data_IF_614601814020
#
_entry.id   IF_614601814020
#
_cell.length_a   1.000
_cell.length_b   1.000
_cell.length_c   1.000
_cell.angle_alpha   90.00
_cell.angle_beta   90.00
_cell.angle_gamma   90.00
#
_symmetry.space_group_name_H-M   'P 1'
#
loop_
_entity.id
_entity.type
_entity.pdbx_description
1 polymer ?
#
# COMPACT_ATOMS: atom_id res chain seq x y z
N UNK A 1 23.38 -0.43 25.87
CA UNK A 1 22.40 -1.13 25.42
C UNK A 1 21.95 -0.09 24.23
N UNK A 2 22.93 -0.68 22.88
CA UNK A 2 22.43 0.38 22.23
C UNK A 2 21.14 0.40 21.61
N UNK A 3 20.24 1.74 21.34
CA UNK A 3 19.00 1.83 20.58
C UNK A 3 18.97 1.23 19.19
N UNK A 4 18.42 -0.30 18.98
CA UNK A 4 18.28 -0.47 17.83
C UNK A 4 17.28 0.71 17.22
N UNK A 5 17.79 1.28 16.15
CA UNK A 5 16.87 1.90 15.19
C UNK A 5 16.13 0.86 14.17
N UNK A 6 14.59 0.89 14.69
CA UNK A 6 13.54 0.54 14.12
C UNK A 6 13.20 1.27 12.92
N UNK A 7 14.50 1.84 12.11
CA UNK A 7 14.42 2.85 10.72
C UNK A 7 13.77 1.89 10.21
N UNK A 8 12.43 1.79 9.52
CA UNK A 8 12.15 1.23 8.22
C UNK A 8 13.21 0.74 7.18
N UNK A 9 13.73 -0.45 7.06
CA UNK A 9 14.92 -0.47 6.04
C UNK A 9 14.96 -0.20 4.82
N UNK A 10 14.04 0.45 4.31
CA UNK A 10 13.54 1.05 3.19
C UNK A 10 13.53 2.44 3.00
N UNK A 11 13.43 2.94 2.01
CA UNK A 11 13.66 4.69 2.16
C UNK A 11 11.89 4.97 1.61
N UNK A 12 11.64 6.44 1.62
CA UNK A 12 10.22 6.33 1.28
C UNK A 12 10.55 6.17 -0.41
N UNK A 13 9.72 6.18 -1.25
CA UNK A 13 9.75 6.11 -2.43
C UNK A 13 8.64 6.04 -3.12
N UNK A 14 8.38 6.54 -4.53
CA UNK A 14 7.60 6.37 -5.28
C UNK A 14 7.47 4.63 -5.65
N UNK A 15 6.09 4.27 -5.53
CA UNK A 15 6.22 2.89 -5.82
C UNK A 15 4.57 2.78 -6.49
N UNK A 16 4.48 1.94 -7.53
CA UNK A 16 3.31 2.01 -8.85
C UNK A 16 2.52 0.55 -8.08
N UNK A 17 1.78 0.54 -7.75
CA UNK A 17 0.30 -0.30 -6.93
C UNK A 17 -0.02 -0.65 -8.47
N UNK A 18 -0.49 -1.45 -8.64
CA UNK A 18 -1.43 -2.68 -9.40
C UNK A 18 -2.35 -3.50 -8.67
N UNK A 19 -3.39 -2.55 -8.95
CA UNK A 19 -4.59 -3.09 -8.14
C UNK A 19 -5.45 -3.53 -8.84
N UNK A 20 -5.69 -5.55 -9.00
CA UNK A 20 -6.73 -5.94 -9.37
C UNK A 20 -8.03 -6.50 -8.67
N UNK A 21 -8.55 -6.02 -9.16
CA UNK A 21 -9.99 -6.05 -8.51
C UNK A 21 -11.20 -7.67 -8.71
N UNK A 22 -11.71 -7.76 -8.44
CA UNK A 22 -12.61 -9.20 -8.73
C UNK A 22 -13.35 -9.11 -9.98
N UNK A 23 -13.84 -8.25 -10.09
CA UNK A 23 -14.68 -7.83 -11.20
C UNK A 23 -13.72 -7.60 -12.32
N UNK A 24 -12.32 -8.23 -12.50
CA UNK A 24 -11.51 -7.82 -13.45
C UNK A 24 -11.00 -6.64 -13.93
N UNK A 25 -11.42 -5.79 -13.43
CA UNK A 25 -11.05 -4.47 -13.41
C UNK A 25 -9.06 -4.07 -12.83
N UNK A 26 -8.76 -3.63 -13.66
CA UNK A 26 -7.44 -3.40 -12.97
C UNK A 26 -7.01 -1.58 -12.79
N UNK A 27 -6.19 -1.13 -12.09
CA UNK A 27 -5.98 0.22 -11.63
C UNK A 27 -4.45 0.10 -11.36
N UNK A 28 -3.68 1.39 -11.99
CA UNK A 28 -2.65 1.18 -11.75
C UNK A 28 -2.31 2.85 -11.09
N UNK A 29 -1.78 2.61 -9.64
CA UNK A 29 -1.90 4.15 -8.50
C UNK A 29 -0.43 3.83 -8.19
N UNK A 30 -0.35 5.66 -8.18
CA UNK A 30 1.60 5.92 -7.75
C UNK A 30 1.30 6.55 -6.23
N UNK A 31 2.24 5.89 -5.31
CA UNK A 31 2.01 6.29 -4.31
C UNK A 31 3.22 6.56 -3.98
N UNK A 32 3.72 7.48 -2.98
CA UNK A 32 4.94 8.15 -2.73
C UNK A 32 4.60 6.97 -0.68
N UNK A 33 5.53 5.85 -0.31
CA UNK A 33 5.41 5.51 0.71
C UNK A 33 6.88 4.48 1.00
N UNK A 34 7.52 4.46 1.72
CA UNK A 34 7.82 3.16 2.23
C UNK A 34 7.72 1.92 2.34
N UNK A 35 8.18 1.10 1.54
CA UNK A 35 7.36 -0.81 0.84
C UNK A 35 6.92 -1.09 1.56
N UNK A 36 7.85 -1.17 3.11
CA UNK A 36 7.59 -2.04 4.16
C UNK A 36 6.09 -1.78 4.68
N UNK A 37 6.03 -0.47 5.45
CA UNK A 37 4.81 0.26 5.90
C UNK A 37 3.44 -0.04 4.87
N UNK A 38 3.68 0.27 3.65
CA UNK A 38 2.46 0.04 2.63
C UNK A 38 2.38 -1.21 2.51
N UNK A 39 3.14 -2.40 2.75
CA UNK A 39 2.98 -3.75 2.30
C UNK A 39 2.04 -3.89 4.12
N UNK A 40 2.18 -3.62 5.22
CA UNK A 40 2.02 -3.72 6.85
C UNK A 40 0.65 -3.44 6.50
N UNK A 41 0.21 -2.04 5.91
CA UNK A 41 -1.24 -1.39 5.77
C UNK A 41 -2.07 -2.03 4.64
N UNK A 42 -1.89 -2.86 3.93
CA UNK A 42 -2.59 -3.57 3.09
C UNK A 42 -2.86 -4.70 3.45
N UNK A 43 -1.88 -5.64 4.01
CA UNK A 43 -1.76 -6.66 4.56
C UNK A 43 -2.94 -6.37 5.80
N UNK A 44 -2.77 -5.42 6.86
CA UNK A 44 -3.83 -5.12 7.83
C UNK A 44 -5.02 -4.98 7.27
N UNK A 45 -5.00 -4.73 6.28
CA UNK A 45 -6.49 -4.07 5.14
C UNK A 45 -7.28 -5.38 5.16
N UNK A 46 -6.29 -6.32 4.31
CA UNK A 46 -6.89 -7.13 3.78
C UNK A 46 -7.42 -8.37 5.59
N UNK A 47 -6.70 -8.55 6.08
CA UNK A 47 -6.61 -9.41 7.58
C UNK A 47 -8.23 -8.86 8.30
N UNK A 48 -8.15 -7.40 7.95
CA UNK A 48 -9.46 -6.64 9.00
C UNK A 48 -10.42 -6.38 8.25
N UNK A 49 -10.06 -6.33 6.92
CA UNK A 49 -11.50 -5.38 5.83
C UNK A 49 -11.23 -4.45 6.18
N UNK A 50 -10.81 -3.63 6.91
CA UNK A 50 -10.50 -1.81 6.72
C UNK A 50 -10.30 -1.43 5.64
N UNK A 51 -10.71 -0.29 5.29
CA UNK A 51 -10.11 0.46 3.94
C UNK A 51 -8.69 0.47 4.23
N UNK A 52 -7.94 0.41 2.96
CA UNK A 52 -6.70 1.00 2.94
C UNK A 52 -6.64 2.44 3.16
N UNK A 53 -6.38 3.46 3.20
CA UNK A 53 -6.12 5.09 3.49
C UNK A 53 -5.19 5.52 2.99
N UNK A 54 -5.31 6.35 2.22
CA UNK A 54 -4.15 7.10 1.39
C UNK A 54 -3.89 8.42 1.94
N UNK A 55 -4.37 9.14 2.81
CA UNK A 55 -4.49 10.27 2.78
C UNK A 55 -3.09 11.83 2.76
N UNK A 56 -2.08 11.71 2.23
CA UNK A 56 -0.57 11.72 1.59
C UNK A 56 -0.82 11.95 0.15
N UNK A 57 -2.09 11.10 -0.68
CA UNK A 57 -2.23 11.58 -1.83
C UNK A 57 -3.12 12.40 -2.43
N UNK A 58 -2.90 13.14 -3.74
CA UNK A 58 -2.98 14.89 -4.19
C UNK A 58 -4.27 13.99 -5.46
N UNK A 59 -5.47 13.74 -5.48
CA UNK A 59 -6.50 13.96 -4.67
C UNK A 59 -6.15 12.02 -3.14
N UNK A 60 -6.80 12.80 -1.86
CA UNK A 60 -6.98 11.80 -1.01
C UNK A 60 -7.61 10.61 -1.46
N UNK A 61 -7.59 9.35 -1.57
CA UNK A 61 -8.15 8.05 -1.91
C UNK A 61 -8.11 7.15 -0.98
N UNK A 62 -9.25 6.46 -0.94
CA UNK A 62 -8.92 5.25 0.31
C UNK A 62 -9.74 3.87 -0.97
N UNK A 63 -9.25 2.34 -0.63
CA UNK A 63 -9.60 1.63 -1.47
C UNK A 63 -10.37 0.60 -0.63
N UNK A 64 -11.36 -0.46 -0.86
CA UNK A 64 -12.02 -1.09 0.18
C UNK A 64 -11.14 -2.62 -0.46
N UNK A 65 -10.26 -3.41 0.52
CA UNK A 65 -9.96 -4.61 0.79
C UNK A 65 -11.11 -5.39 -0.49
N UNK A 66 -12.38 -5.57 0.16
CA UNK A 66 -12.96 -6.47 -0.25
C UNK A 66 -13.47 -6.86 -1.83
N UNK A 67 -12.90 -5.77 -2.78
CA UNK A 67 -13.10 -5.52 -3.58
C UNK A 67 -12.12 -6.08 -4.33
N UNK A 68 -11.14 -6.21 -3.56
CA UNK A 68 -9.15 -6.23 -4.21
C UNK A 68 -9.34 -8.28 -4.13
N UNK A 69 -8.48 -8.21 -5.71
CA UNK A 69 -8.43 -9.38 -5.54
C UNK A 69 -6.27 -9.68 -5.00
N UNK A 70 -6.12 -8.66 -5.69
CA UNK A 70 -4.69 -9.01 -5.53
C UNK A 70 -3.71 -7.20 -5.94
N UNK A 71 -3.14 -7.42 -5.29
CA UNK A 71 -1.97 -6.15 -5.24
C UNK A 71 -0.72 -6.25 -5.56
N UNK A 72 0.13 -5.77 -6.62
CA UNK A 72 1.19 -6.00 -7.17
C UNK A 72 2.18 -4.80 -6.91
N UNK A 73 3.03 -4.40 -6.12
CA UNK A 73 4.04 -3.06 -6.10
C UNK A 73 5.13 -3.19 -7.34
N UNK A 74 5.45 -2.25 -7.72
CA UNK A 74 6.45 -1.70 -8.76
C UNK A 74 7.28 -0.78 -8.34
N UNK A 75 8.42 -1.05 -7.67
CA UNK A 75 9.37 0.11 -7.55
C UNK A 75 10.55 0.29 -8.51
N UNK A 76 10.59 1.34 -8.92
CA UNK A 76 11.92 1.82 -9.92
C UNK A 76 13.15 1.41 -9.06
#
# INVERSE_FOLDING_TARGET
>A
MGLYRLQPSQPVQKIEMIVEYFDKTVDSISVTSNLEELEKLVSSSFGTGASMNFPSATPPFSINPRWVKKITYRTK
#
